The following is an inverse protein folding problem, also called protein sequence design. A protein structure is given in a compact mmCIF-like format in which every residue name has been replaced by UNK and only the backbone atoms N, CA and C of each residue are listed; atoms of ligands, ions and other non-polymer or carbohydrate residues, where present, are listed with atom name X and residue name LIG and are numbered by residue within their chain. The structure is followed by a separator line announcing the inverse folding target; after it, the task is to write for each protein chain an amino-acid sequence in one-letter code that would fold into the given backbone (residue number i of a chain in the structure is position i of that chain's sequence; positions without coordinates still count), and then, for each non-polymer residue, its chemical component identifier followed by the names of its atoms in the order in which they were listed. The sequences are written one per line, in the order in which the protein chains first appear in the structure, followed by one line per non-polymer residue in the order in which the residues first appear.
data_IF_394264600210
#
_entry.id   IF_394264600210
#
_cell.length_a   1.000
_cell.length_b   1.000
_cell.length_c   1.000
_cell.angle_alpha   90.00
_cell.angle_beta   90.00
_cell.angle_gamma   90.00
#
_symmetry.space_group_name_H-M   'P 1'
#
loop_
_entity.id
_entity.type
_entity.pdbx_description
1 polymer ?
#
# COMPACT_ATOMS: atom_id res chain seq x y z
N UNK A 1 -0.24 -17.78 -12.29
CA UNK A 1 -0.02 -17.81 -10.65
C UNK A 1 -1.23 -16.99 -10.37
N UNK A 2 -1.94 -17.20 -9.88
CA UNK A 2 -3.15 -16.35 -8.86
C UNK A 2 -2.84 -15.02 -8.70
N UNK A 3 -3.52 -14.12 -8.97
CA UNK A 3 -3.65 -13.06 -9.23
C UNK A 3 -4.10 -12.83 -7.32
N UNK A 4 -3.11 -11.63 -6.76
CA UNK A 4 -3.02 -11.57 -5.27
C UNK A 4 -4.00 -9.96 -5.56
N UNK A 5 -4.89 -10.14 -5.06
CA UNK A 5 -6.05 -8.56 -4.86
C UNK A 5 -5.47 -7.89 -3.57
N UNK A 6 -5.34 -6.75 -3.32
CA UNK A 6 -5.64 -6.31 -2.44
C UNK A 6 -6.40 -4.80 -2.24
N UNK A 7 -7.39 -4.25 -1.44
CA UNK A 7 -8.10 -3.26 -1.18
C UNK A 7 -7.30 -2.55 0.31
N UNK A 8 -7.30 -1.37 -0.29
CA UNK A 8 -6.73 -0.03 0.71
C UNK A 8 -8.10 0.87 1.57
N UNK A 9 -7.67 0.23 2.93
CA UNK A 9 -9.03 1.13 3.11
C UNK A 9 -8.45 2.54 4.46
N UNK A 10 -8.70 3.79 3.84
CA UNK A 10 -8.12 4.88 4.57
C UNK A 10 -9.55 5.39 5.46
N UNK A 11 -8.96 5.57 6.86
CA UNK A 11 -9.92 5.82 7.99
C UNK A 11 -9.80 7.11 8.28
N UNK A 12 -10.49 8.33 8.38
CA UNK A 12 -10.44 9.68 8.82
C UNK A 12 -11.39 10.51 8.12
N UNK A 13 -11.95 11.02 9.25
CA UNK A 13 -13.35 12.58 8.72
C UNK A 13 -12.33 13.17 7.64
N UNK A 14 -10.94 13.80 8.16
CA UNK A 14 -10.51 14.77 7.34
C UNK A 14 -10.30 14.17 5.98
N UNK A 15 -9.73 13.18 5.69
CA UNK A 15 -9.88 12.24 4.38
C UNK A 15 -11.19 12.28 3.54
N UNK A 16 -11.84 11.53 4.60
CA UNK A 16 -13.15 11.49 3.91
C UNK A 16 -13.96 12.94 3.60
N UNK A 17 -14.15 13.64 4.08
CA UNK A 17 -14.65 15.31 3.61
C UNK A 17 -13.28 16.20 2.92
N UNK A 18 -12.69 15.38 2.63
CA UNK A 18 -11.76 16.29 1.65
C UNK A 18 -10.70 17.48 2.08
N UNK A 19 -10.70 17.66 3.75
CA UNK A 19 -9.51 18.61 4.48
C UNK A 19 -7.87 17.83 3.62
N UNK A 20 -8.29 17.28 3.67
CA UNK A 20 -6.53 16.36 3.08
C UNK A 20 -6.81 15.14 2.17
N UNK A 21 -5.52 15.63 1.41
CA UNK A 21 -5.50 14.33 0.63
C UNK A 21 -5.13 12.94 0.73
N UNK A 22 -5.68 12.04 0.34
CA UNK A 22 -5.40 10.28 0.92
C UNK A 22 -3.80 10.21 0.18
N UNK A 23 -2.47 10.73 0.57
CA UNK A 23 -1.09 10.44 0.07
C UNK A 23 -0.86 8.93 0.28
N UNK A 24 -1.86 8.55 1.76
CA UNK A 24 -1.01 7.33 2.02
C UNK A 24 -1.87 5.70 1.35
N UNK A 25 -2.60 5.95 0.90
CA UNK A 25 -3.80 4.96 -0.26
C UNK A 25 -3.08 5.17 -1.70
N UNK A 26 -2.43 6.26 -1.68
CA UNK A 26 -1.54 6.66 -3.47
C UNK A 26 -0.48 6.22 -2.76
N UNK A 27 0.56 6.26 -1.78
CA UNK A 27 1.84 5.54 -1.94
C UNK A 27 1.92 3.88 -1.47
N UNK A 28 1.01 3.57 -0.56
CA UNK A 28 0.88 1.59 -0.73
C UNK A 28 0.26 1.14 -1.82
N UNK A 29 -0.09 1.47 -2.58
CA UNK A 29 -0.81 0.78 -3.69
C UNK A 29 0.29 0.92 -4.85
N UNK A 30 0.94 2.26 -4.85
CA UNK A 30 2.65 2.16 -5.66
C UNK A 30 3.66 0.86 -5.23
N UNK A 31 3.89 1.17 -3.92
CA UNK A 31 4.58 -0.04 -3.59
C UNK A 31 4.08 -1.83 -3.54
N UNK A 32 2.58 -1.90 -3.53
CA UNK A 32 2.61 -2.62 -3.84
C UNK A 32 2.59 -3.33 -5.19
N UNK A 33 2.52 -2.36 -6.28
CA UNK A 33 2.66 -2.26 -7.46
C UNK A 33 4.07 -3.28 -7.95
N UNK A 34 5.01 -2.56 -7.01
CA UNK A 34 6.31 -2.69 -7.17
C UNK A 34 6.65 -4.15 -6.73
N UNK A 35 5.55 -4.84 -5.88
CA UNK A 35 6.12 -6.20 -5.78
C UNK A 35 4.65 -7.46 -5.97
N UNK A 36 4.16 -6.89 -6.97
CA UNK A 36 3.30 -7.19 -7.68
C UNK A 36 1.90 -7.66 -7.19
N UNK A 37 1.18 -7.04 -6.59
CA UNK A 37 -0.08 -7.10 -6.03
C UNK A 37 -1.05 -6.00 -6.49
N UNK A 38 -2.11 -6.42 -7.39
CA UNK A 38 -3.08 -5.25 -7.58
C UNK A 38 -3.76 -4.85 -6.46
N UNK A 39 -3.86 -3.63 -5.96
CA UNK A 39 -4.79 -2.73 -5.69
C UNK A 39 -6.20 -2.39 -6.43
N UNK A 40 -7.48 -3.74 -5.73
CA UNK A 40 -8.21 -3.72 -6.99
C UNK A 40 -9.00 -2.62 -6.32
N UNK A 41 -8.98 -2.05 -5.22
CA UNK A 41 -9.85 -0.90 -4.78
C UNK A 41 -9.06 0.06 -3.38
N UNK A 42 -9.46 1.27 -3.29
CA UNK A 42 -9.40 2.10 -2.03
C UNK A 42 -10.46 2.80 -2.18
N UNK A 43 -10.95 2.81 -0.66
CA UNK A 43 -12.11 3.19 -0.15
C UNK A 43 -11.55 4.20 1.09
N UNK A 44 -12.49 5.05 1.34
CA UNK A 44 -12.48 6.02 2.47
C UNK A 44 -13.28 5.88 3.20
N UNK A 45 -13.11 6.27 4.33
CA UNK A 45 -14.33 6.00 5.49
C UNK A 45 -14.06 6.81 6.51
N UNK A 46 -14.75 7.34 7.20
CA UNK A 46 -15.19 8.07 8.33
C UNK A 46 -14.47 7.01 9.84
N UNK A 47 -14.35 8.03 10.87
CA UNK A 47 -14.26 7.14 12.32
C UNK A 47 -15.78 6.62 12.96
N UNK A 48 -15.59 5.32 12.17
CA UNK A 48 -17.10 4.69 12.24
C UNK A 48 -17.14 3.40 12.62
N UNK A 49 -17.56 2.90 13.99
CA UNK A 49 -17.41 1.34 13.97
C UNK A 49 -18.12 0.15 13.07
N UNK A 50 -19.39 1.09 12.89
CA UNK A 50 -20.19 0.47 11.84
C UNK A 50 -19.54 0.34 10.26
N UNK A 51 -19.17 0.99 10.24
CA UNK A 51 -18.51 1.50 8.60
C UNK A 51 -17.27 0.49 8.43
N UNK A 52 -16.45 0.51 9.08
CA UNK A 52 -15.60 0.00 9.37
C UNK A 52 -15.05 -1.46 9.67
N UNK A 53 -16.22 -1.98 10.47
CA UNK A 53 -16.99 -3.81 10.57
C UNK A 53 -17.46 -3.57 9.11
N UNK A 54 -18.25 -3.20 8.54
CA UNK A 54 -19.24 -3.42 7.58
C UNK A 54 -18.05 -3.32 6.28
N UNK A 55 -17.22 -2.25 6.03
CA UNK A 55 -16.31 -2.66 5.24
C UNK A 55 -14.67 -3.96 5.21
N UNK A 56 -14.63 -4.10 6.03
CA UNK A 56 -13.78 -5.49 6.40
C UNK A 56 -14.71 -7.09 6.18
N UNK A 57 -15.64 -6.70 6.49
CA UNK A 57 -16.45 -7.81 5.91
C UNK A 57 -16.58 -8.26 4.94
N UNK A 58 -16.83 -7.07 3.93
CA UNK A 58 -17.07 -6.86 2.12
C UNK A 58 -15.90 -7.15 1.81
N UNK A 59 -15.17 -6.81 2.26
CA UNK A 59 -13.23 -6.45 1.50
C UNK A 59 -12.82 -7.90 1.97
N UNK A 60 -12.82 -8.18 2.68
CA UNK A 60 -12.50 -9.84 3.06
C UNK A 60 -13.07 -11.06 2.12
N UNK A 61 -14.40 -10.70 1.62
CA UNK A 61 -14.78 -11.67 1.03
C UNK A 61 -14.65 -11.86 -1.02
N UNK A 62 -13.38 -10.54 -0.91
CA UNK A 62 -13.54 -10.35 -2.44
C UNK A 62 -11.30 -9.85 -2.33
N UNK A 63 -10.79 -10.01 -1.72
CA UNK A 63 -9.29 -9.81 -1.68
C UNK A 63 -8.74 -10.79 -0.38
N UNK A 64 -7.47 -10.79 -0.82
CA UNK A 64 -6.02 -11.49 -0.41
C UNK A 64 -5.37 -10.97 0.66
N UNK A 65 -5.30 -8.88 0.17
CA UNK A 65 -4.83 -8.55 1.27
C UNK A 65 -5.65 -7.22 1.58
N UNK A 66 -5.99 -6.83 2.84
CA UNK A 66 -6.30 -5.73 3.06
C UNK A 66 -5.19 -4.98 3.84
N UNK A 67 -5.24 -3.76 3.71
CA UNK A 67 -4.38 -2.57 4.39
C UNK A 67 -5.56 -1.34 5.04
N UNK A 68 -5.40 -1.21 5.88
CA UNK A 68 -6.29 -0.29 6.96
C UNK A 68 -5.14 0.73 7.12
N UNK A 69 -5.31 1.78 7.24
CA UNK A 69 -4.81 3.09 7.38
C UNK A 69 -5.42 3.99 8.27
N UNK A 70 -5.09 4.70 9.32
CA UNK A 70 -5.96 5.63 10.05
C UNK A 70 -6.34 5.10 11.41
N UNK A 71 -6.76 5.91 12.07
CA UNK A 71 -7.48 5.43 13.67
C UNK A 71 -6.99 4.57 14.68
N UNK A 72 -5.56 4.98 14.84
CA UNK A 72 -4.91 4.29 15.94
C UNK A 72 -3.78 4.60 16.64
N UNK A 73 -4.59 6.48 16.74
CA UNK A 73 -3.91 7.24 17.82
C UNK A 73 -4.73 7.42 19.21
N UNK A 74 -4.42 7.89 19.71
CA UNK A 74 -4.66 8.24 21.29
C UNK A 74 -5.80 8.83 21.74
N UNK A 75 -6.80 9.61 20.18
CA UNK A 75 -7.79 10.41 20.84
C UNK A 75 -9.22 9.70 20.38
N UNK A 76 -10.06 9.88 21.04
CA UNK A 76 -11.13 9.51 21.39
C UNK A 76 -12.49 8.66 19.80
N UNK A 77 -11.70 9.59 18.61
CA UNK A 77 -11.95 9.51 17.38
C UNK A 77 -10.68 8.13 17.07
N UNK A 78 -9.56 7.57 17.53
CA UNK A 78 -8.96 6.88 17.05
C UNK A 78 -9.55 5.07 17.87
N UNK A 79 -10.80 4.58 16.82
CA UNK A 79 -11.17 3.65 17.22
C UNK A 79 -11.18 2.36 16.38
N UNK A 80 -9.99 2.05 14.97
CA UNK A 80 -9.58 1.23 14.38
C UNK A 80 -9.30 -0.19 15.23
N UNK A 81 -8.38 0.38 16.32
CA UNK A 81 -8.17 -0.66 16.72
C UNK A 81 -8.82 -1.69 17.66
N UNK A 82 -9.99 -1.16 18.92
CA UNK A 82 -10.80 -1.80 19.25
C UNK A 82 -11.83 -2.26 18.33
N UNK A 83 -12.09 -1.84 16.95
CA UNK A 83 -13.18 -2.36 15.69
C UNK A 83 -12.31 -3.56 15.45
N UNK A 84 -11.24 -3.53 15.14
CA UNK A 84 -10.09 -4.54 15.02
C UNK A 84 -10.17 -5.91 15.95
N UNK A 85 -9.89 -5.62 17.17
CA UNK A 85 -9.88 -6.36 18.28
C UNK A 85 -11.48 -7.50 18.29
N UNK A 86 -12.29 -6.56 18.08
CA UNK A 86 -13.74 -6.95 18.46
C UNK A 86 -14.17 -8.07 16.94
N UNK A 87 -13.45 -7.44 15.82
CA UNK A 87 -14.25 -8.00 14.23
C UNK A 87 -13.30 -9.60 14.89
N UNK A 88 -12.16 -9.32 15.17
CA UNK A 88 -11.35 -10.87 15.15
C UNK A 88 -11.61 -11.76 16.21
N UNK A 89 -12.52 -10.96 17.48
CA UNK A 89 -12.77 -11.72 18.63
C UNK A 89 -11.22 -11.93 19.52
N UNK A 90 -10.26 -10.93 19.75
CA UNK A 90 -9.06 -10.36 20.07
C UNK A 90 -9.16 -10.16 22.00
N UNK A 91 -8.61 -9.86 22.22
CA UNK A 91 -8.61 -9.21 24.24
C UNK A 91 -7.12 -8.60 23.87
N UNK A 92 -7.93 -7.27 24.16
CA UNK A 92 -6.40 -6.26 24.68
C UNK A 92 -5.44 -6.51 25.54
N UNK A 93 -4.47 -6.83 24.99
CA UNK A 93 -2.93 -7.20 26.37
C UNK A 93 -2.15 -5.95 26.00
N UNK A 94 -1.47 -5.44 26.82
CA UNK A 94 -0.09 -4.65 26.91
C UNK A 94 0.99 -5.46 26.19
N UNK A 95 1.39 -4.74 24.54
CA UNK A 95 2.84 -5.15 24.41
C UNK A 95 3.69 -4.79 25.20
N UNK A 96 4.72 -5.22 25.96
CA UNK A 96 5.27 -4.44 26.59
C UNK A 96 6.70 -3.67 25.62
N UNK A 97 7.08 -3.92 24.46
CA UNK A 97 7.84 -3.71 23.78
C UNK A 97 7.36 -2.28 23.13
N UNK A 98 6.23 -2.00 23.08
CA UNK A 98 5.70 -1.22 22.66
C UNK A 98 5.67 -0.21 24.22
N UNK A 99 4.98 -0.50 24.78
CA UNK A 99 5.18 0.64 26.14
C UNK A 99 6.58 0.79 26.68
N UNK A 100 7.13 0.46 26.45
CA UNK A 100 8.77 0.72 26.73
C UNK A 100 9.13 1.66 25.73
N UNK A 101 9.08 1.67 24.60
CA UNK A 101 9.14 2.37 23.59
C UNK A 101 8.50 3.64 23.96
N UNK A 102 7.18 3.86 24.25
CA UNK A 102 6.54 4.90 24.31
C UNK A 102 7.09 5.32 25.13
N UNK A 103 7.59 5.36 26.76
CA UNK A 103 7.86 5.92 27.56
C UNK A 103 9.52 6.21 27.57
N UNK A 104 9.92 5.65 26.77
CA UNK A 104 11.13 6.40 25.87
C UNK A 104 10.76 7.61 25.55
N UNK A 105 10.26 7.58 24.68
CA UNK A 105 9.66 8.78 24.01
C UNK A 105 9.44 10.06 24.64
N UNK A 106 8.43 9.98 25.40
CA UNK A 106 8.01 10.69 26.79
C UNK A 106 9.02 10.86 27.50
N UNK A 107 10.05 10.35 28.10
CA UNK A 107 10.98 10.52 28.84
C UNK A 107 11.99 11.70 27.93
N UNK A 108 12.37 10.96 26.74
CA UNK A 108 13.10 11.97 25.84
C UNK A 108 12.48 13.71 25.31
N UNK A 109 10.98 13.11 25.74
CA UNK A 109 10.52 14.97 25.55
C UNK A 109 9.57 15.93 26.78
N UNK A 110 10.61 15.20 28.12
CA UNK A 110 10.00 15.64 29.01
C UNK A 110 8.74 15.83 29.08
N UNK A 111 7.71 15.17 28.63
CA UNK A 111 6.73 14.77 28.50
C UNK A 111 5.97 14.29 29.48
N UNK A 112 4.76 14.24 30.53
CA UNK A 112 3.94 13.34 31.29
C UNK A 112 3.32 12.50 30.56
N UNK A 113 3.69 10.94 31.15
CA UNK A 113 3.41 9.49 30.87
C UNK A 113 1.48 9.26 31.13
N UNK A 114 0.60 9.91 30.42
CA UNK A 114 -0.32 9.71 30.96
C UNK A 114 -1.27 8.56 30.65
N UNK A 115 -2.23 8.57 31.80
CA UNK A 115 -3.01 6.75 31.20
C UNK A 115 -3.12 6.76 29.93
N UNK A 116 -3.88 7.54 29.21
CA UNK A 116 -4.05 7.31 27.54
C UNK A 116 -2.74 7.07 26.45
N UNK A 117 -1.53 7.49 26.91
CA UNK A 117 -0.30 7.09 26.36
C UNK A 117 0.23 5.16 26.74
N UNK A 118 -0.47 4.84 27.76
CA UNK A 118 -0.12 3.58 28.48
C UNK A 118 -1.26 2.54 27.53
N UNK A 119 -2.50 3.31 27.18
CA UNK A 119 -3.37 2.40 26.71
C UNK A 119 -3.28 2.52 24.93
N UNK A 120 -2.36 2.98 24.59
CA UNK A 120 -1.33 3.11 23.03
C UNK A 120 -0.81 1.92 23.07
N UNK A 121 -0.56 1.26 24.46
CA UNK A 121 0.43 -0.25 24.35
C UNK A 121 -0.27 -1.43 24.12
N UNK A 122 -1.49 -0.94 24.27
CA UNK A 122 -2.64 -2.02 23.95
C UNK A 122 -2.93 -2.69 22.91
N UNK A 123 -2.77 -4.04 22.56
CA UNK A 123 -3.28 -4.51 21.08
C UNK A 123 -3.54 -5.71 21.09
N UNK A 124 -4.58 -6.34 20.14
CA UNK A 124 -5.27 -7.93 20.28
C UNK A 124 -4.39 -8.89 20.40
N UNK A 125 -4.37 -9.62 21.20
CA UNK A 125 -3.48 -10.77 21.63
C UNK A 125 -3.27 -11.48 20.54
N UNK A 126 -4.30 -11.72 19.64
CA UNK A 126 -4.31 -12.58 18.23
C UNK A 126 -3.88 -11.90 17.27
N UNK A 127 -3.15 -10.51 17.37
CA UNK A 127 -2.32 -9.99 16.19
C UNK A 127 -0.67 -10.20 16.30
N UNK A 128 -0.23 -9.85 14.92
CA UNK A 128 1.31 -9.46 14.63
C UNK A 128 1.20 -8.29 15.47
N UNK A 129 2.13 -8.02 15.91
CA UNK A 129 2.31 -6.28 16.83
C UNK A 129 3.86 -5.69 15.57
N UNK A 130 3.50 -5.12 14.99
CA UNK A 130 4.53 -4.23 13.96
C UNK A 130 4.83 -2.96 14.84
N UNK A 131 6.24 -3.05 14.63
CA UNK A 131 6.78 -2.39 16.04
C UNK A 131 7.24 -0.90 15.48
N UNK A 132 6.10 0.26 15.84
CA UNK A 132 6.72 1.61 14.97
C UNK A 132 7.77 2.39 16.00
N UNK A 133 8.67 2.57 15.45
CA UNK A 133 10.08 2.76 15.71
C UNK A 133 9.51 4.83 15.70
N UNK A 134 9.17 5.43 15.31
CA UNK A 134 8.73 6.98 14.99
C UNK A 134 7.72 7.38 15.78
N UNK A 135 6.76 6.48 15.81
CA UNK A 135 5.40 7.31 16.92
C UNK A 135 5.29 6.20 17.77
N UNK A 136 3.61 6.86 18.56
CA UNK A 136 3.22 5.58 19.69
C UNK A 136 1.96 4.58 19.39
N UNK A 137 1.60 4.84 18.28
CA UNK A 137 0.59 3.63 17.48
C UNK A 137 1.58 2.69 17.15
N UNK A 138 1.41 1.21 17.61
CA UNK A 138 2.35 -0.01 16.75
C UNK A 138 1.25 -0.28 15.65
N UNK A 139 1.61 -0.66 14.55
CA UNK A 139 0.90 -1.36 13.73
C UNK A 139 0.62 -2.65 13.93
N UNK A 140 -0.52 -3.13 13.01
CA UNK A 140 -1.14 -4.40 13.27
C UNK A 140 -1.26 -5.56 12.31
N UNK A 141 -0.89 -6.72 12.62
CA UNK A 141 -1.11 -7.67 11.25
C UNK A 141 -2.39 -8.87 12.01
N UNK A 142 -3.23 -8.88 11.27
CA UNK A 142 -3.70 -9.92 11.44
C UNK A 142 -4.27 -11.63 9.89
N UNK A 143 -4.05 -12.81 10.61
CA UNK A 143 -3.96 -13.79 9.95
C UNK A 143 -5.74 -14.49 9.71
N UNK A 144 -6.49 -13.74 8.83
CA UNK A 144 -7.45 -14.73 9.06
C UNK A 144 -7.65 -16.11 7.52
N UNK A 145 -7.93 -17.15 7.46
CA UNK A 145 -7.40 -18.02 6.81
C UNK A 145 -6.31 -17.63 6.02
N UNK A 146 -6.84 -17.63 4.72
CA UNK A 146 -5.77 -17.42 3.48
C UNK A 146 -5.28 -15.66 3.24
N UNK A 147 -6.08 -15.00 4.07
CA UNK A 147 -5.82 -13.48 3.71
C UNK A 147 -5.22 -13.03 4.94
N UNK A 148 -4.64 -11.87 5.07
CA UNK A 148 -3.22 -10.95 5.45
C UNK A 148 -4.12 -9.85 5.39
N UNK A 149 -4.32 -9.49 6.99
CA UNK A 149 -5.42 -8.26 7.27
C UNK A 149 -4.00 -6.91 8.07
N UNK A 150 -3.48 -5.81 7.49
CA UNK A 150 -2.60 -5.22 8.33
C UNK A 150 -3.29 -3.98 8.37
N UNK A 151 -3.28 -3.02 9.61
CA UNK A 151 -3.44 -1.51 10.35
C UNK A 151 -2.53 -1.07 10.40
N UNK A 152 -2.47 0.20 10.04
CA UNK A 152 -1.11 0.90 10.05
C UNK A 152 -1.59 2.40 10.35
N UNK A 153 -0.33 3.23 11.13
CA UNK A 153 -0.59 4.77 11.85
C UNK A 153 -1.52 5.36 10.19
N UNK A 154 -1.85 6.58 10.94
CA UNK A 154 -1.97 7.45 9.46
C UNK A 154 -1.11 8.21 9.09
N UNK A 155 -0.55 8.32 10.08
CA UNK A 155 0.85 9.46 10.21
C UNK A 155 1.60 9.16 9.09
N UNK A 156 1.86 9.65 7.92
CA UNK A 156 2.60 9.34 6.42
C UNK A 156 4.08 8.78 6.47
N UNK A 157 4.66 9.35 7.69
CA UNK A 157 5.96 8.93 7.63
C UNK A 157 6.46 7.40 8.72
N UNK A 158 5.42 7.50 9.33
CA UNK A 158 5.55 6.66 10.08
C UNK A 158 5.02 5.40 9.99
N UNK A 159 3.72 5.29 8.81
CA UNK A 159 3.17 4.02 8.26
C UNK A 159 4.57 4.06 6.70
N UNK A 160 4.54 4.97 6.21
CA UNK A 160 6.18 4.24 5.24
C UNK A 160 6.56 3.37 6.18
N UNK A 161 7.17 4.04 7.07
CA UNK A 161 9.06 3.39 7.91
C UNK A 161 7.64 1.71 8.40
N UNK A 162 6.99 1.61 8.41
CA UNK A 162 6.16 0.40 9.01
C UNK A 162 6.20 -0.74 7.78
N UNK A 163 5.68 -0.15 6.92
CA UNK A 163 4.96 -0.74 5.19
C UNK A 163 6.20 -1.51 5.04
N UNK A 164 7.70 -0.50 4.61
CA UNK A 164 8.92 -0.86 3.65
C UNK A 164 9.94 -1.98 4.97
N UNK A 165 9.77 -1.85 6.23
CA UNK A 165 10.43 -2.53 7.04
C UNK A 165 9.74 -4.05 7.58
N UNK A 166 8.58 -3.70 7.40
CA UNK A 166 7.81 -5.08 8.38
C UNK A 166 6.98 -5.49 7.55
N UNK A 167 5.84 -4.67 6.59
CA UNK A 167 5.10 -5.13 5.72
C UNK A 167 5.05 -5.88 4.47
N UNK A 168 6.42 -5.29 3.46
CA UNK A 168 6.24 -6.48 2.81
C UNK A 168 6.92 -7.65 3.42
N UNK A 169 7.70 -8.07 4.06
CA UNK A 169 8.70 -9.15 4.58
C UNK A 169 7.16 -10.53 5.15
N UNK A 170 5.84 -9.65 5.52
CA UNK A 170 4.90 -10.39 5.67
C UNK A 170 4.52 -10.78 4.65
N UNK A 171 4.00 -9.40 3.67
CA UNK A 171 2.98 -9.96 2.61
C UNK A 171 3.96 -11.25 1.65
N UNK A 172 5.39 -10.91 1.35
CA UNK A 172 6.36 -11.77 0.44
C UNK A 172 6.01 -13.09 1.11
N UNK A 173 6.09 -13.39 2.46
CA UNK A 173 6.51 -14.68 3.39
C UNK A 173 4.86 -15.91 3.14
N UNK A 174 3.31 -14.41 3.14
CA UNK A 174 2.02 -15.10 3.01
C UNK A 174 1.72 -15.41 1.74
N UNK A 175 2.25 -14.58 0.55
CA UNK A 175 2.14 -14.96 -0.62
C UNK A 175 2.81 -15.37 -1.96
N UNK A 176 2.80 -16.13 -2.63
CA UNK A 176 3.74 -16.58 -3.63
C UNK A 176 3.29 -15.09 -4.89
N UNK A 177 4.57 -14.22 -5.02
CA UNK A 177 4.39 -13.30 -5.66
C UNK A 177 4.83 -13.39 -7.04
N UNK A 178 4.46 -12.79 -7.63
CA UNK A 178 5.46 -12.74 -9.42
C UNK A 178 6.88 -11.22 -9.27
N UNK A 179 7.62 -11.67 -9.61
CA UNK A 179 8.45 -10.62 -10.39
C UNK A 179 8.10 -9.47 -10.94
N UNK A 180 8.07 -8.83 -10.97
CA UNK A 180 7.62 -7.31 -11.70
C UNK A 180 8.80 -6.11 -11.79
N UNK A 181 8.80 -5.41 -13.42
CA UNK A 181 9.75 -4.78 -13.90
C UNK A 181 9.24 -3.77 -14.49
N UNK A 182 9.28 -2.77 -13.85
CA UNK A 182 8.77 -1.08 -14.81
C UNK A 182 9.81 -0.89 -15.33
N UNK A 183 9.44 -0.46 -16.42
CA UNK A 183 10.66 0.92 -17.50
C UNK A 183 9.39 1.91 -18.06
N UNK A 184 9.87 3.58 -17.52
CA UNK A 184 9.18 4.73 -18.16
C UNK A 184 10.37 5.17 -18.74
N UNK A 185 9.67 5.11 -20.00
CA UNK A 185 9.95 6.43 -21.15
C UNK A 185 9.21 7.99 -21.22
N UNK A 186 10.14 8.94 -21.11
CA UNK A 186 9.56 10.14 -21.08
C UNK A 186 9.35 10.70 -22.26
N UNK A 187 8.19 11.29 -23.04
CA UNK A 187 7.85 11.79 -23.98
C UNK A 187 7.59 13.42 -24.07
N UNK A 188 8.24 14.34 -24.66
CA UNK A 188 7.37 15.43 -25.45
C UNK A 188 6.82 15.79 -26.48
N UNK A 189 5.97 16.99 -27.07
CA UNK A 189 5.87 17.06 -28.43
C UNK A 189 4.93 16.71 -29.29
N UNK A 190 4.26 15.36 -28.29
CA UNK A 190 3.08 14.36 -29.59
C UNK A 190 2.48 13.72 -28.26
N UNK A 191 0.97 14.33 -28.69
CA UNK A 191 -0.08 14.08 -27.96
C UNK A 191 -0.49 12.13 -27.88
N UNK A 192 -1.22 12.00 -27.09
CA UNK A 192 -1.15 10.23 -27.08
C UNK A 192 -1.66 9.59 -27.49
N UNK A 193 -3.01 10.06 -28.63
CA UNK A 193 -3.91 9.59 -29.70
C UNK A 193 -2.65 9.29 -30.42
N UNK A 194 -2.09 10.24 -31.13
CA UNK A 194 -1.38 10.53 -32.00
C UNK A 194 0.37 9.14 -31.79
N UNK A 195 0.78 9.53 -30.75
CA UNK A 195 1.83 8.40 -30.04
C UNK A 195 1.46 6.62 -30.23
N UNK A 196 0.03 6.48 -30.12
CA UNK A 196 -0.62 5.29 -29.96
C UNK A 196 -1.00 5.06 -31.16
N UNK A 197 -0.94 5.43 -31.92
CA UNK A 197 -1.27 5.54 -33.64
C UNK A 197 0.12 5.14 -33.84
N UNK A 198 1.24 5.93 -33.57
CA UNK A 198 2.14 5.63 -34.11
C UNK A 198 2.90 4.51 -33.58
N UNK A 199 2.25 3.94 -32.48
CA UNK A 199 3.18 2.42 -32.08
C UNK A 199 2.62 1.22 -31.89
N UNK A 200 1.31 1.67 -32.41
CA UNK A 200 0.08 0.37 -32.31
C UNK A 200 0.45 -1.45 -33.18
N UNK A 201 0.77 -1.18 -34.06
CA UNK A 201 1.97 -2.54 -34.64
C UNK A 201 2.73 -2.89 -33.69
N UNK A 202 3.62 -2.45 -33.12
CA UNK A 202 4.87 -2.62 -32.13
C UNK A 202 3.86 -2.68 -30.40
N UNK A 203 2.94 -2.06 -30.34
CA UNK A 203 2.22 -2.76 -29.00
C UNK A 203 1.46 -3.61 -29.46
N UNK A 204 0.64 -4.01 -30.33
CA UNK A 204 0.06 -5.51 -30.74
C UNK A 204 1.11 -6.93 -30.54
N UNK A 205 2.24 -6.30 -31.02
CA UNK A 205 3.48 -7.61 -30.54
C UNK A 205 3.83 -7.73 -29.25
N UNK A 206 3.10 -6.96 -28.28
CA UNK A 206 3.38 -7.32 -26.94
C UNK A 206 3.24 -8.60 -26.17
N UNK A 207 4.18 -9.31 -25.67
CA UNK A 207 3.81 -10.31 -25.42
C UNK A 207 2.65 -10.28 -23.75
N UNK A 208 1.96 -11.81 -23.71
CA UNK A 208 1.06 -11.30 -22.90
C UNK A 208 1.30 -10.77 -21.34
N UNK A 209 2.57 -11.37 -20.81
CA UNK A 209 3.31 -10.64 -19.42
C UNK A 209 3.58 -9.60 -19.78
N UNK A 210 3.30 -8.82 -20.97
CA UNK A 210 4.14 -6.95 -20.62
C UNK A 210 2.89 -6.15 -21.15
N UNK A 211 2.46 -5.26 -20.50
CA UNK A 211 1.66 -4.23 -20.74
C UNK A 211 2.08 -2.92 -20.91
N UNK A 212 1.21 -2.25 -21.54
CA UNK A 212 1.83 -1.15 -21.50
C UNK A 212 0.74 0.23 -21.80
N UNK A 213 1.33 1.54 -20.55
CA UNK A 213 0.51 1.97 -19.79
C UNK A 213 0.68 3.17 -20.27
N UNK A 214 -0.59 4.35 -20.90
CA UNK A 214 0.45 5.88 -21.56
C UNK A 214 -0.46 6.52 -19.75
N UNK A 215 0.66 7.70 -19.79
CA UNK A 215 0.21 8.41 -18.59
C UNK A 215 0.63 9.40 -18.94
N UNK A 216 -0.30 10.71 -19.25
CA UNK A 216 -0.06 11.91 -19.91
C UNK A 216 -0.30 12.65 -18.14
N UNK A 217 0.71 13.88 -18.93
CA UNK A 217 0.55 14.97 -17.99
C UNK A 217 0.65 16.14 -18.79
N UNK A 218 0.39 17.56 -18.26
CA UNK A 218 0.72 19.13 -19.28
C UNK A 218 1.54 18.90 -19.58
N UNK A 219 1.93 18.70 -21.26
CA UNK A 219 2.66 19.06 -21.98
C UNK A 219 3.70 17.73 -22.18
N UNK A 220 3.60 16.43 -21.12
CA UNK A 220 4.18 15.38 -21.29
C UNK A 220 3.59 14.24 -21.26
N UNK A 221 4.29 12.96 -21.88
CA UNK A 221 3.55 11.68 -21.94
C UNK A 221 4.24 11.10 -21.60
N UNK A 222 4.47 9.72 -20.48
CA UNK A 222 4.88 8.92 -20.02
C UNK A 222 4.43 7.79 -20.57
N UNK A 223 5.43 6.81 -21.01
CA UNK A 223 4.80 5.36 -21.45
C UNK A 223 5.36 4.19 -20.28
N UNK A 224 4.71 3.55 -19.69
CA UNK A 224 5.08 2.82 -18.84
C UNK A 224 5.13 1.17 -19.18
N UNK A 225 6.33 0.26 -19.85
CA UNK A 225 6.23 -0.86 -20.13
C UNK A 225 6.53 -1.24 -18.48
N UNK A 226 5.68 -2.55 -18.30
CA UNK A 226 5.50 -3.85 -17.15
C UNK A 226 5.70 -4.66 -17.78
N UNK A 227 6.68 -5.39 -17.18
CA UNK A 227 6.63 -7.14 -17.43
C UNK A 227 6.75 -8.16 -16.44
N UNK A 228 6.01 -8.68 -16.06
CA UNK A 228 5.61 -10.13 -15.35
C UNK A 228 5.87 -11.09 -15.45
N UNK A 229 6.98 -11.83 -14.33
CA UNK A 229 7.42 -13.38 -14.48
C UNK A 229 7.80 -14.09 -13.48
N UNK A 230 8.00 -15.33 -13.26
CA UNK A 230 8.86 -15.89 -12.51
C UNK A 230 10.70 -15.57 -12.36
N UNK A 231 11.22 -14.77 -13.11
CA UNK A 231 12.47 -14.68 -13.25
C UNK A 231 12.98 -13.25 -13.57
N UNK A 232 13.38 -12.47 -12.56
CA UNK A 232 13.42 -10.96 -12.86
C UNK A 232 14.32 -10.90 -14.21
N UNK A 233 15.63 -11.12 -14.17
CA UNK A 233 16.43 -10.95 -15.24
C UNK A 233 15.86 -11.13 -16.70
N UNK A 234 15.74 -12.42 -16.59
CA UNK A 234 14.51 -12.64 -17.82
C UNK A 234 13.50 -11.79 -18.39
N UNK A 235 12.81 -10.74 -17.33
CA UNK A 235 11.95 -10.30 -17.36
C UNK A 235 12.72 -8.20 -18.02
N UNK A 236 13.63 -8.25 -17.17
CA UNK A 236 14.34 -6.92 -17.37
C UNK A 236 15.07 -7.16 -19.19
N UNK A 237 15.70 -8.44 -19.07
CA UNK A 237 16.05 -8.30 -20.80
C UNK A 237 14.65 -8.43 -21.69
N UNK A 238 13.75 -8.98 -21.86
CA UNK A 238 12.66 -9.07 -22.46
C UNK A 238 12.69 -7.29 -22.44
N UNK A 239 12.02 -6.63 -21.71
CA UNK A 239 11.33 -5.33 -21.27
C UNK A 239 12.72 -4.34 -22.17
N UNK A 240 14.27 -4.50 -21.75
CA UNK A 240 15.09 -3.60 -22.43
C UNK A 240 14.84 -4.25 -24.13
N UNK A 241 14.47 -5.05 -24.43
CA UNK A 241 14.43 -5.58 -25.96
C UNK A 241 13.74 -4.69 -26.78
N UNK A 242 12.23 -5.03 -26.12
CA UNK A 242 10.95 -4.00 -26.14
C UNK A 242 11.22 -2.42 -26.32
N UNK A 243 11.90 -1.85 -25.21
CA UNK A 243 12.45 -0.40 -25.28
C UNK A 243 13.52 -0.13 -26.04
N UNK A 244 14.21 -0.83 -26.73
CA UNK A 244 15.13 -0.69 -27.72
C UNK A 244 14.38 -0.57 -29.25
N UNK A 245 13.38 -1.81 -29.68
CA UNK A 245 12.61 -1.15 -30.73
C UNK A 245 11.49 0.02 -30.71
N UNK A 246 10.99 0.17 -29.30
CA UNK A 246 10.17 1.31 -29.59
C UNK A 246 11.07 2.29 -29.38
N UNK A 247 12.33 2.55 -29.17
CA UNK A 247 13.06 3.63 -29.35
C UNK A 247 13.55 4.06 -30.79
N UNK A 248 13.46 2.78 -31.68
CA UNK A 248 13.55 3.36 -33.39
C UNK A 248 12.39 4.35 -33.62
N UNK A 249 11.35 3.81 -33.08
CA UNK A 249 10.22 4.26 -33.82
C UNK A 249 9.86 6.01 -33.17
N UNK A 250 10.45 6.29 -31.84
CA UNK A 250 9.72 7.26 -31.33
C UNK A 250 10.73 8.31 -30.56
N UNK A 251 11.89 8.05 -31.18
CA UNK A 251 13.61 8.95 -30.49
C UNK A 251 13.40 10.09 -30.42
N UNK A 252 12.65 10.89 -31.66
CA UNK A 252 12.49 12.22 -31.31
C UNK A 252 11.38 13.24 -30.70
N UNK A 253 10.99 11.95 -29.97
CA UNK A 253 10.29 12.65 -28.75
C UNK A 253 10.77 12.44 -27.81
N UNK A 254 11.42 10.98 -27.46
CA UNK A 254 11.92 11.05 -25.82
C UNK A 254 13.08 12.12 -25.04
N UNK A 255 13.15 12.61 -24.30
CA UNK A 255 14.14 12.83 -23.99
C UNK A 255 14.41 12.72 -22.32
#
# INVERSE_FOLDING_TARGET
MKHIYCEIITIGDEILYGHILDTNAQWISRELDKIGIKTRKRTTIGDNSADITNVLDKSLNKNNLIILTGGLGPTNDDITKNCLNDFFGGKLVTDENTLSHIKRIFKKRNFDFTKKNKDQALVPDNCIVLHNEFGTAPGMAFHKDNKLIISLPGVPFEMKSLFINQCVDLIKNKFLLPFIYHRTIKTIGIGESWLSDLIKDWESGLDKNVTLAYLPSLGRLKLRLTGKGDNLEKIKKKIKNYEKNLLKIIQKYVY
#
